data_IF_312959582789
#
_entry.id   IF_312959582789
#
_cell.length_a   1.000
_cell.length_b   1.000
_cell.length_c   1.000
_cell.angle_alpha   90.00
_cell.angle_beta   90.00
_cell.angle_gamma   90.00
#
_symmetry.space_group_name_H-M   'P 1'
#
loop_
_entity.id
_entity.type
_entity.pdbx_description
1 polymer ?
#
# COMPACT_ATOMS: atom_id res chain seq x y z
N UNK A 1 -2.10 -20.29 16.07
CA UNK A 1 -1.76 -20.72 14.79
C UNK A 1 -0.28 -20.53 14.90
N UNK A 2 0.61 -19.27 15.23
CA UNK A 2 1.92 -19.12 16.13
C UNK A 2 2.63 -19.22 17.28
N UNK A 3 1.71 -19.07 18.30
CA UNK A 3 1.60 -18.85 19.70
C UNK A 3 2.89 -17.87 20.34
N UNK A 4 2.67 -16.67 19.42
CA UNK A 4 3.34 -15.67 19.86
C UNK A 4 3.21 -14.26 19.74
N UNK A 5 3.54 -13.34 20.63
CA UNK A 5 2.97 -12.17 20.77
C UNK A 5 2.95 -10.99 19.45
N UNK A 6 2.07 -11.20 19.15
CA UNK A 6 1.66 -9.74 17.65
C UNK A 6 1.48 -8.61 17.91
N UNK A 7 1.38 -7.47 17.46
CA UNK A 7 1.30 -5.96 17.14
C UNK A 7 0.47 -5.82 15.72
N UNK A 8 -0.43 -5.21 15.43
CA UNK A 8 -1.02 -4.85 14.05
C UNK A 8 -0.86 -3.24 14.49
N UNK A 9 0.02 -2.70 13.09
CA UNK A 9 0.35 -1.14 13.21
C UNK A 9 -1.21 -0.64 11.92
N UNK A 10 -1.46 -1.54 11.29
CA UNK A 10 -2.30 -1.00 9.66
C UNK A 10 -2.83 -0.04 10.18
N UNK A 11 -3.07 0.76 9.17
CA UNK A 11 -3.36 2.35 8.97
C UNK A 11 -4.29 2.67 7.76
N UNK A 12 -5.42 3.16 8.39
CA UNK A 12 -5.94 3.26 6.55
C UNK A 12 -5.71 4.23 6.33
N UNK A 13 -5.21 4.49 4.88
CA UNK A 13 -4.79 5.81 4.17
C UNK A 13 -3.35 6.07 4.14
N UNK A 14 -2.77 4.82 4.74
CA UNK A 14 -1.08 4.94 5.17
C UNK A 14 -0.69 4.16 3.23
N UNK A 15 0.37 5.38 3.17
CA UNK A 15 1.57 5.12 2.30
C UNK A 15 3.14 5.08 3.44
N UNK A 16 3.90 4.67 2.16
CA UNK A 16 5.17 4.25 3.46
C UNK A 16 6.02 5.37 4.25
N UNK A 17 5.57 6.81 3.55
CA UNK A 17 6.18 7.74 4.67
C UNK A 17 5.65 7.97 5.97
N UNK A 18 3.95 7.05 6.17
CA UNK A 18 3.89 7.25 7.91
C UNK A 18 4.69 5.89 8.59
N UNK A 19 5.35 4.84 8.12
CA UNK A 19 6.00 4.27 8.89
C UNK A 19 7.68 4.75 8.48
N UNK A 20 7.81 5.19 8.40
CA UNK A 20 9.60 5.99 7.93
C UNK A 20 9.91 7.21 8.84
N UNK A 21 8.25 7.66 9.33
CA UNK A 21 8.39 8.97 10.05
C UNK A 21 8.09 8.25 11.29
N UNK A 22 7.39 6.98 11.65
CA UNK A 22 7.24 6.97 12.98
C UNK A 22 8.28 5.43 13.76
N UNK A 23 9.09 6.95 14.49
CA UNK A 23 10.38 5.93 15.41
C UNK A 23 9.78 4.91 15.90
N UNK A 24 8.85 5.20 16.79
CA UNK A 24 8.33 3.68 17.88
C UNK A 24 7.49 2.66 17.12
N UNK A 25 7.14 2.82 16.29
CA UNK A 25 6.91 1.68 15.60
C UNK A 25 8.17 0.94 14.59
N UNK A 26 9.06 1.79 14.19
CA UNK A 26 10.38 1.47 13.94
C UNK A 26 11.38 0.41 14.59
N UNK A 27 10.84 1.54 16.31
CA UNK A 27 11.54 0.65 17.54
C UNK A 27 10.73 -0.92 18.37
N UNK A 28 9.90 -1.23 17.97
CA UNK A 28 8.96 -1.96 17.82
C UNK A 28 9.45 -3.28 16.73
N UNK A 29 9.62 -2.77 15.84
CA UNK A 29 10.03 -3.48 14.21
C UNK A 29 11.55 -4.31 15.16
N UNK A 30 12.33 -3.24 15.10
CA UNK A 30 13.57 -3.76 15.48
C UNK A 30 13.68 -4.60 16.79
N UNK A 31 12.87 -5.26 17.59
CA UNK A 31 12.56 -5.87 18.66
C UNK A 31 11.70 -6.89 18.42
N UNK A 32 11.25 -7.19 17.42
CA UNK A 32 10.58 -8.25 17.26
C UNK A 32 11.52 -9.44 16.20
N UNK A 33 10.97 -10.72 16.56
CA UNK A 33 11.75 -11.90 15.79
C UNK A 33 11.40 -11.97 14.69
N UNK A 34 10.31 -11.57 13.95
CA UNK A 34 9.83 -11.55 12.52
C UNK A 34 8.92 -10.05 11.98
N UNK A 35 9.32 -9.27 11.06
CA UNK A 35 8.00 -8.23 10.63
C UNK A 35 7.38 -8.57 9.53
N UNK A 36 6.29 -8.09 9.41
CA UNK A 36 5.17 -8.05 8.00
C UNK A 36 5.05 -7.10 7.94
N UNK A 37 5.53 -6.58 6.54
CA UNK A 37 5.11 -5.50 5.88
C UNK A 37 3.68 -5.49 4.39
N UNK A 38 3.10 -5.31 4.70
CA UNK A 38 1.76 -5.23 3.93
C UNK A 38 2.17 -4.38 2.56
N UNK A 39 2.48 -4.97 1.71
CA UNK A 39 2.43 -3.83 0.17
C UNK A 39 1.60 -2.82 0.29
N UNK A 40 1.99 -1.72 0.24
CA UNK A 40 1.02 -0.56 0.42
C UNK A 40 1.26 0.21 -1.16
N UNK A 41 0.45 0.82 -2.27
CA UNK A 41 0.17 1.57 -3.26
C UNK A 41 1.19 2.40 -2.96
N UNK A 42 2.05 3.03 -4.44
CA UNK A 42 2.76 4.11 -4.73
C UNK A 42 2.15 5.70 -4.35
N UNK A 43 0.97 5.64 -4.86
CA UNK A 43 0.60 6.84 -4.89
C UNK A 43 0.32 7.50 -3.86
N UNK A 44 0.21 6.97 -2.55
CA UNK A 44 0.32 7.54 -0.84
C UNK A 44 1.97 7.70 -0.89
N UNK A 45 2.89 8.23 -1.87
CA UNK A 45 4.06 8.66 -1.47
C UNK A 45 4.31 10.03 -1.77
N UNK A 46 5.36 10.68 -0.83
CA UNK A 46 5.70 12.25 -1.58
C UNK A 46 6.97 12.10 -2.24
N UNK A 47 6.90 12.90 -3.09
CA UNK A 47 7.60 12.68 -4.92
C UNK A 47 8.26 13.98 -4.83
N UNK A 48 8.90 13.94 -6.26
CA UNK A 48 9.28 15.22 -6.59
C UNK A 48 8.30 16.17 -7.28
N UNK A 49 7.40 15.13 -8.14
CA UNK A 49 5.97 16.22 -8.32
C UNK A 49 5.07 16.33 -7.54
N UNK A 50 4.70 15.87 -5.98
CA UNK A 50 3.97 16.24 -4.77
C UNK A 50 3.75 15.82 -3.49
N UNK A 51 3.62 16.61 -2.70
CA UNK A 51 3.44 15.80 -1.47
C UNK A 51 2.28 15.68 -0.69
N UNK A 52 2.49 14.41 0.00
CA UNK A 52 1.46 14.12 0.66
C UNK A 52 1.55 14.45 2.53
N UNK A 53 0.40 14.45 3.22
CA UNK A 53 0.30 14.09 4.73
C UNK A 53 0.97 13.12 5.12
N UNK A 54 1.84 13.53 6.02
CA UNK A 54 3.31 12.67 6.75
C UNK A 54 2.74 11.32 7.51
N UNK A 55 1.61 11.39 8.02
CA UNK A 55 0.92 10.04 9.04
C UNK A 55 -0.02 9.53 7.60
N UNK A 56 -1.42 10.73 6.95
CA UNK A 56 -2.25 9.95 6.08
C UNK A 56 -1.73 10.68 4.94
N UNK A 57 -1.00 9.41 4.53
CA UNK A 57 -0.68 9.97 3.18
C UNK A 57 -1.72 9.46 2.15
N UNK A 58 -2.73 9.37 1.94
CA UNK A 58 -3.77 9.49 0.90
C UNK A 58 -4.50 11.04 0.52
N UNK A 59 -3.67 12.02 1.50
CA UNK A 59 -4.53 12.98 1.76
C UNK A 59 -2.87 13.66 0.90
N UNK A 60 -3.51 14.76 -0.20
CA UNK A 60 -2.74 14.93 -1.23
C UNK A 60 -2.28 16.70 -0.13
N UNK A 61 -1.43 17.01 -0.46
CA UNK A 61 -0.89 18.83 0.64
C UNK A 61 -0.18 19.57 -0.56
N UNK A 62 0.52 19.65 -1.73
CA UNK A 62 0.26 20.57 -2.37
C UNK A 62 1.47 19.93 -3.62
N UNK A 63 1.07 19.71 -5.03
CA UNK A 63 2.38 19.91 -6.14
C UNK A 63 3.24 21.08 -5.76
N UNK A 64 4.50 20.44 -6.40
CA UNK A 64 5.37 21.21 -7.11
C UNK A 64 5.53 21.86 -7.78
N UNK A 65 6.55 23.32 -8.00
CA UNK A 65 6.69 23.92 -9.24
C UNK A 65 6.91 23.04 -10.41
N UNK A 66 7.60 21.93 -10.35
CA UNK A 66 7.72 20.67 -11.48
C UNK A 66 6.35 20.38 -11.73
N UNK A 67 5.68 19.80 -11.13
CA UNK A 67 4.39 18.95 -11.64
C UNK A 67 3.03 19.92 -12.19
N UNK A 68 3.19 21.58 -11.56
CA UNK A 68 2.21 22.27 -12.63
C UNK A 68 3.27 22.91 -13.45
N UNK A 69 4.71 22.83 -13.89
CA UNK A 69 4.94 23.21 -15.35
C UNK A 69 4.18 21.95 -16.62
N UNK A 70 4.41 20.56 -15.82
CA UNK A 70 4.04 19.81 -16.91
C UNK A 70 2.62 19.32 -17.20
N UNK A 71 2.09 19.79 -15.98
CA UNK A 71 0.49 19.63 -15.94
C UNK A 71 0.22 21.61 -15.73
N UNK A 72 0.28 22.14 -16.73
CA UNK A 72 -0.18 23.57 -16.55
C UNK A 72 -1.49 23.90 -16.81
N UNK A 73 -1.74 22.93 -17.55
CA UNK A 73 -4.01 23.11 -17.64
C UNK A 73 -4.44 22.23 -16.65
N UNK A 74 -4.05 21.50 -15.49
CA UNK A 74 -4.67 21.35 -14.02
C UNK A 74 -4.72 21.88 -13.47
N UNK A 75 -5.74 22.14 -12.71
CA UNK A 75 -6.03 23.05 -11.62
C UNK A 75 -5.74 22.42 -10.13
N UNK A 76 -5.10 22.13 -9.40
CA UNK A 76 -4.48 21.58 -8.35
C UNK A 76 -5.39 22.10 -6.75
N UNK A 77 -6.00 23.68 -6.77
CA UNK A 77 -6.39 23.67 -5.14
C UNK A 77 -7.59 23.20 -4.99
N UNK A 78 -8.40 21.99 -5.74
CA UNK A 78 -9.57 21.37 -5.09
C UNK A 78 -9.31 19.69 -4.80
N UNK A 79 -8.01 19.68 -4.98
CA UNK A 79 -7.47 17.75 -4.01
C UNK A 79 -7.58 18.39 -3.01
N UNK A 80 -8.30 17.35 -2.44
CA UNK A 80 -7.81 16.80 -0.88
C UNK A 80 -7.52 15.41 -1.10
N UNK A 81 -7.59 14.62 -2.23
CA UNK A 81 -7.30 13.16 -1.90
C UNK A 81 -6.26 13.15 -3.32
N UNK A 82 -5.17 12.18 -3.05
CA UNK A 82 -4.09 11.76 -3.62
C UNK A 82 -5.20 11.11 -4.96
N UNK A 83 -5.77 9.85 -4.84
CA UNK A 83 -6.33 9.55 -5.76
C UNK A 83 -7.06 10.24 -6.90
N UNK A 84 -8.17 10.87 -6.03
CA UNK A 84 -8.94 11.98 -7.00
C UNK A 84 -8.06 12.61 -8.05
N UNK A 85 -6.86 13.53 -7.24
CA UNK A 85 -6.05 14.24 -8.41
C UNK A 85 -5.33 12.70 -9.39
N UNK A 86 -5.15 12.15 -9.37
CA UNK A 86 -3.94 11.43 -10.26
C UNK A 86 -5.43 10.87 -11.70
N UNK A 87 -6.79 10.58 -10.75
CA UNK A 87 -7.83 9.90 -11.49
C UNK A 87 -8.11 11.01 -12.70
N UNK A 88 -8.21 12.59 -12.24
CA UNK A 88 -8.53 13.55 -13.23
C UNK A 88 -7.44 13.55 -14.00
N UNK A 89 -6.04 13.58 -13.85
CA UNK A 89 -4.77 13.89 -14.52
C UNK A 89 -5.21 13.21 -15.32
N UNK A 90 -5.06 11.55 -14.96
CA UNK A 90 -4.88 10.38 -16.41
C UNK A 90 -5.79 10.74 -17.04
N UNK A 91 -7.07 11.39 -16.65
CA UNK A 91 -8.42 11.93 -17.72
C UNK A 91 -7.91 13.01 -18.39
N UNK A 92 -7.54 13.90 -17.97
CA UNK A 92 -7.24 15.11 -18.93
C UNK A 92 -5.84 14.84 -19.75
N UNK A 93 -4.72 14.17 -19.11
CA UNK A 93 -3.24 14.54 -19.59
C UNK A 93 -2.93 13.18 -19.23
N UNK A 94 -3.31 12.07 -20.74
CA UNK A 94 -3.32 10.68 -20.31
C UNK A 94 -1.69 10.84 -20.97
N UNK A 95 -1.21 11.36 -22.10
CA UNK A 95 -0.35 11.48 -22.60
C UNK A 95 1.02 11.82 -22.04
N UNK A 96 0.79 12.45 -20.60
CA UNK A 96 1.78 12.71 -19.70
C UNK A 96 1.96 11.92 -18.44
N UNK A 97 0.71 11.52 -18.38
CA UNK A 97 0.47 10.66 -17.05
C UNK A 97 1.79 9.77 -16.70
N UNK A 98 2.25 8.65 -17.86
CA UNK A 98 3.25 8.31 -17.52
C UNK A 98 4.83 8.92 -17.19
N UNK A 99 4.81 9.46 -16.41
CA UNK A 99 5.87 10.55 -16.28
C UNK A 99 5.57 10.44 -14.54
N UNK A 100 4.40 10.69 -14.46
CA UNK A 100 3.73 10.73 -12.81
C UNK A 100 4.02 8.91 -12.71
N UNK A 101 3.33 7.99 -13.22
CA UNK A 101 3.90 6.73 -12.47
C UNK A 101 5.44 6.31 -13.10
N UNK A 102 5.91 6.96 -13.50
CA UNK A 102 7.62 6.95 -13.70
C UNK A 102 8.24 6.94 -12.05
N UNK A 103 7.66 8.49 -11.35
CA UNK A 103 8.11 9.16 -10.65
C UNK A 103 8.09 8.05 -9.15
N UNK A 104 6.13 8.33 -9.41
CA UNK A 104 5.95 7.25 -7.99
C UNK A 104 6.73 5.83 -7.89
N UNK A 105 7.08 4.98 -9.33
CA UNK A 105 7.71 3.73 -9.05
C UNK A 105 9.04 4.45 -8.20
N UNK A 106 9.83 5.46 -8.76
CA UNK A 106 11.69 5.95 -8.18
C UNK A 106 10.71 5.75 -6.66
N UNK A 107 10.31 6.78 -6.55
CA UNK A 107 9.69 7.31 -5.01
C UNK A 107 9.64 6.02 -3.79
N UNK A 108 8.86 5.72 -4.38
CA UNK A 108 8.45 3.87 -3.63
C UNK A 108 9.11 3.60 -3.70
N UNK A 109 9.72 2.78 -4.49
CA UNK A 109 11.15 1.83 -4.77
C UNK A 109 12.25 2.49 -3.35
N UNK A 110 12.48 3.49 -3.63
CA UNK A 110 13.75 4.36 -2.54
C UNK A 110 12.96 4.18 -0.89
N UNK A 111 11.69 4.70 -0.77
CA UNK A 111 11.12 5.06 0.27
C UNK A 111 10.71 3.24 1.13
N UNK A 112 10.42 2.31 0.18
CA UNK A 112 11.24 0.75 0.61
C UNK A 112 12.13 0.70 1.25
N UNK A 113 13.43 0.83 0.88
CA UNK A 113 14.80 0.65 0.84
C UNK A 113 14.85 1.19 2.02
N UNK A 114 14.61 2.52 2.11
CA UNK A 114 14.85 3.48 3.20
C UNK A 114 13.72 2.71 4.43
N UNK A 115 12.39 2.26 4.62
CA UNK A 115 12.18 1.46 5.29
C UNK A 115 12.29 0.42 6.03
N UNK A 116 12.79 -0.41 4.67
CA UNK A 116 13.65 -1.66 5.35
C UNK A 116 14.96 -1.45 5.92
N UNK A 117 16.26 -0.88 5.44
CA UNK A 117 17.11 -0.27 6.17
C UNK A 117 16.67 0.24 7.67
N UNK A 118 15.93 0.96 7.75
CA UNK A 118 15.02 1.60 9.44
C UNK A 118 14.68 0.50 9.66
N UNK A 119 14.09 -0.57 10.00
CA UNK A 119 13.56 -1.66 10.40
C UNK A 119 14.13 -2.39 10.49
N UNK A 120 15.23 -3.26 9.90
CA UNK A 120 16.07 -4.46 9.92
C UNK A 120 15.34 -5.66 10.22
N UNK A 121 16.21 -6.46 10.95
CA UNK A 121 15.79 -8.07 10.64
C UNK A 121 15.27 -8.35 9.84
N UNK A 122 14.35 -9.23 10.30
CA UNK A 122 13.54 -10.38 9.57
C UNK A 122 12.60 -10.02 8.95
N UNK A 123 11.73 -9.82 7.34
CA UNK A 123 10.71 -9.16 6.98
C UNK A 123 10.34 -9.95 5.79
N UNK A 124 8.93 -9.89 6.03
CA UNK A 124 8.06 -11.25 4.77
C UNK A 124 7.44 -9.50 4.48
N UNK A 125 7.35 -9.56 2.96
CA UNK A 125 6.60 -8.87 2.37
C UNK A 125 4.72 -9.60 1.99
N UNK A 126 4.26 -8.81 2.22
CA UNK A 126 2.74 -9.84 1.85
C UNK A 126 2.02 -8.86 1.07
N UNK A 127 1.94 -9.57 -0.17
CA UNK A 127 1.51 -8.98 -1.22
C UNK A 127 -0.18 -9.07 -1.79
N UNK A 128 -1.01 -8.27 -1.03
CA UNK A 128 -2.47 -8.82 -1.23
C UNK A 128 -2.97 -7.99 -3.23
N UNK A 129 -4.08 -8.57 -4.00
CA UNK A 129 -4.51 -8.31 -4.45
C UNK A 129 -5.35 -7.31 -4.16
N UNK A 130 -5.80 -6.29 -5.34
CA UNK A 130 -6.42 -4.95 -5.01
C UNK A 130 -8.20 -5.38 -5.43
N UNK A 131 -8.75 -5.63 -4.46
CA UNK A 131 -10.14 -6.02 -5.01
C UNK A 131 -11.25 -4.95 -5.86
N UNK A 132 -10.27 -3.62 -5.41
CA UNK A 132 -11.06 -2.34 -6.06
C UNK A 132 -11.19 -2.48 -7.66
N UNK A 133 -11.95 -2.96 -8.19
CA UNK A 133 -12.42 -2.99 -10.21
C UNK A 133 -12.61 -1.72 -10.32
N UNK A 134 -13.35 -0.93 -9.85
CA UNK A 134 -14.28 0.23 -9.89
C UNK A 134 -13.39 1.42 -9.12
N UNK A 135 -12.02 1.17 -8.64
CA UNK A 135 -11.07 2.30 -8.91
C UNK A 135 -9.94 1.86 -9.46
N UNK A 136 -10.04 0.54 -10.00
CA UNK A 136 -8.60 0.02 -10.59
C UNK A 136 -9.28 0.44 -12.28
N UNK A 137 -8.90 1.16 -12.98
CA UNK A 137 -8.36 1.35 -14.13
C UNK A 137 -6.96 1.49 -13.92
N UNK A 138 -6.35 0.95 -13.10
CA UNK A 138 -4.83 1.48 -13.04
C UNK A 138 -3.81 0.61 -12.24
N UNK A 139 -4.64 -0.75 -12.32
CA UNK A 139 -3.59 -2.48 -11.80
C UNK A 139 -4.72 -3.04 -10.83
N UNK A 140 -3.83 -3.92 -11.15
CA UNK A 140 -4.14 -5.73 -10.36
C UNK A 140 -3.61 -5.79 -9.08
N UNK A 141 -3.06 -4.77 -8.48
CA UNK A 141 -2.44 -5.26 -7.54
C UNK A 141 -2.44 -3.49 -6.57
N UNK A 142 -1.55 -3.82 -5.13
CA UNK A 142 -1.12 -2.16 -4.82
C UNK A 142 -0.71 -1.08 -5.62
N UNK A 143 -1.78 0.07 -5.67
CA UNK A 143 -1.87 0.55 -7.02
C UNK A 143 0.22 1.02 -7.85
N UNK A 144 -0.24 0.86 -8.63
CA UNK A 144 1.67 1.05 -9.48
C UNK A 144 2.72 0.45 -9.50
N UNK A 145 2.53 -0.52 -8.49
CA UNK A 145 3.63 -1.54 -7.32
C UNK A 145 3.68 -2.46 -8.43
N UNK A 146 4.78 -3.22 -9.23
CA UNK A 146 4.56 -4.06 -10.27
C UNK A 146 5.98 -4.98 -9.42
N UNK A 147 6.23 -6.40 -10.64
CA UNK A 147 7.39 -7.50 -10.04
C UNK A 147 9.00 -7.06 -9.97
N UNK A 148 8.85 -5.97 -10.86
CA UNK A 148 10.21 -5.45 -10.65
C UNK A 148 10.68 -4.92 -9.97
N UNK A 149 9.60 -3.52 -8.93
CA UNK A 149 9.90 -3.36 -8.11
C UNK A 149 9.94 -3.88 -6.75
N UNK A 150 9.00 -4.62 -6.71
CA UNK A 150 9.22 -5.48 -5.48
C UNK A 150 10.75 -6.87 -5.76
N UNK A 151 11.24 -6.58 -6.74
CA UNK A 151 12.90 -7.53 -6.86
C UNK A 151 13.36 -6.60 -6.53
N UNK A 152 13.80 -5.37 -6.75
CA UNK A 152 14.83 -4.70 -5.88
C UNK A 152 14.38 -4.52 -4.23
N UNK A 153 13.89 -5.19 -3.68
CA UNK A 153 13.69 -5.22 -2.72
C UNK A 153 14.23 -6.41 -1.69
N UNK A 154 14.44 -7.52 -3.04
CA UNK A 154 14.96 -9.14 -2.93
C UNK A 154 15.87 -9.31 -1.77
N UNK A 155 17.08 -8.05 -1.65
CA UNK A 155 18.11 -8.22 -0.65
C UNK A 155 17.69 -7.81 0.66
N UNK A 156 16.74 -7.24 0.85
CA UNK A 156 16.12 -6.84 2.12
C UNK A 156 15.58 -7.55 2.75
N UNK A 157 14.39 -8.03 2.68
CA UNK A 157 13.46 -9.21 3.01
C UNK A 157 13.80 -10.42 2.88
N UNK A 158 13.00 -11.52 3.12
CA UNK A 158 13.31 -12.75 3.59
C UNK A 158 12.49 -13.54 2.86
N UNK A 159 11.29 -13.13 2.07
CA UNK A 159 9.81 -13.88 1.38
C UNK A 159 9.09 -12.48 1.55
N UNK A 160 8.39 -13.65 0.30
CA UNK A 160 7.09 -12.57 0.12
C UNK A 160 5.78 -13.62 -0.60
N UNK A 161 5.27 -13.33 0.65
CA UNK A 161 3.48 -13.99 0.81
C UNK A 161 2.92 -13.21 -0.42
N UNK A 162 2.25 -14.28 -1.14
CA UNK A 162 1.20 -13.61 -1.91
C UNK A 162 0.48 -15.03 -2.46
N UNK A 163 -0.68 -14.34 -1.46
CA UNK A 163 -2.25 -15.63 -1.71
C UNK A 163 -2.67 -15.08 -2.79
N UNK A 164 -3.85 -16.12 -3.45
CA UNK A 164 -4.42 -16.24 -4.48
C UNK A 164 -5.65 -15.90 -3.66
N UNK A 165 -6.22 -14.54 -4.04
CA UNK A 165 -7.80 -14.13 -3.44
C UNK A 165 -8.20 -13.48 -4.44
N UNK A 166 -9.99 -13.65 -4.82
CA UNK A 166 -10.43 -13.21 -5.13
C UNK A 166 -10.45 -11.74 -5.32
N UNK A 167 -10.86 -11.21 -6.57
CA UNK A 167 -10.66 -9.61 -6.87
C UNK A 167 -11.74 -9.14 -7.20
N UNK A 168 -13.26 -9.83 -7.10
CA UNK A 168 -14.34 -9.68 -7.09
C UNK A 168 -15.02 -9.04 -5.60
N UNK A 169 -15.85 -8.16 -5.60
CA UNK A 169 -16.61 -7.58 -4.74
C UNK A 169 -17.23 -9.08 -4.12
N UNK A 170 -16.95 -8.83 -2.79
CA UNK A 170 -17.79 -10.15 -2.24
C UNK A 170 -19.27 -9.63 -1.79
N UNK A 171 -20.24 -10.69 -1.29
CA UNK A 171 -21.66 -10.29 -0.26
C UNK A 171 -21.08 -10.38 1.35
N UNK A 172 -20.73 -9.12 1.69
CA UNK A 172 -20.10 -9.22 2.89
C UNK A 172 -21.35 -10.43 4.31
N UNK A 173 -22.50 -10.24 3.50
CA UNK A 173 -23.63 -10.64 4.63
C UNK A 173 -23.18 -12.27 4.64
N UNK A 174 -22.48 -12.73 3.72
CA UNK A 174 -22.53 -14.37 3.46
C UNK A 174 -21.27 -14.71 4.73
N UNK A 175 -20.84 -13.65 5.60
CA UNK A 175 -19.52 -13.76 6.36
C UNK A 175 -20.21 -13.19 8.14
N UNK A 176 -21.88 -12.90 7.98
CA UNK A 176 -22.44 -12.82 8.93
C UNK A 176 -21.93 -11.11 9.76
N UNK A 177 -21.48 -10.38 8.80
CA UNK A 177 -20.90 -9.03 8.96
C UNK A 177 -21.90 -8.16 8.88
N UNK A 178 -22.39 -7.42 10.40
CA UNK A 178 -22.90 -6.41 10.21
C UNK A 178 -22.79 -4.80 9.71
N UNK A 179 -22.91 -4.05 8.61
CA UNK A 179 -22.74 -2.73 8.39
C UNK A 179 -23.76 -1.77 7.83
N UNK A 180 -23.56 -0.04 7.84
CA UNK A 180 -24.59 0.27 7.88
C UNK A 180 -24.36 0.59 6.00
N UNK A 181 -25.76 1.01 5.79
CA UNK A 181 -25.78 1.05 4.34
C UNK A 181 -24.67 2.05 3.63
N UNK A 182 -23.98 2.80 4.29
CA UNK A 182 -23.18 3.71 3.95
C UNK A 182 -21.84 3.09 3.84
N UNK A 183 -21.88 2.20 4.33
CA UNK A 183 -20.44 1.25 4.56
C UNK A 183 -20.64 0.31 3.56
N UNK A 184 -21.31 -0.14 2.89
CA UNK A 184 -21.52 -1.15 1.63
C UNK A 184 -20.64 -1.45 0.61
N UNK A 185 -20.64 -0.41 0.42
CA UNK A 185 -19.29 -0.37 -0.74
C UNK A 185 -18.06 -1.07 -0.22
N UNK A 186 -17.51 -0.62 1.06
CA UNK A 186 -16.19 -0.39 1.62
C UNK A 186 -16.27 -1.57 2.41
N UNK A 187 -17.59 -2.56 2.45
CA UNK A 187 -17.67 -4.06 3.23
C UNK A 187 -17.42 -4.83 2.02
N UNK A 188 -17.90 -4.60 1.28
CA UNK A 188 -18.04 -5.96 -0.56
C UNK A 188 -16.29 -5.87 -0.58
N UNK A 189 -15.95 -4.83 -0.24
CA UNK A 189 -14.18 -4.88 -1.05
C UNK A 189 -13.32 -5.31 0.17
N UNK A 190 -13.85 -5.46 0.94
CA UNK A 190 -13.06 -6.41 2.63
C UNK A 190 -13.01 -7.53 2.19
N UNK A 191 -11.92 -7.96 2.63
CA UNK A 191 -11.57 -9.92 2.58
C UNK A 191 -12.55 -10.05 3.60
N UNK A 192 -13.10 -11.80 2.51
CA UNK A 192 -13.96 -12.39 3.45
C UNK A 192 -12.96 -13.25 4.60
N UNK A 193 -14.12 -13.85 5.40
CA UNK A 193 -12.99 -14.48 6.61
C UNK A 193 -12.13 -15.24 6.27
N UNK A 194 -12.63 -16.24 4.91
CA UNK A 194 -11.79 -17.69 4.60
C UNK A 194 -10.99 -16.64 3.68
N UNK A 195 -11.15 -15.60 3.15
CA UNK A 195 -9.65 -15.11 2.59
C UNK A 195 -8.57 -14.67 3.36
N UNK A 196 -8.83 -14.02 4.91
CA UNK A 196 -8.32 -13.89 6.07
C UNK A 196 -7.45 -14.84 6.76
N UNK A 197 -8.26 -16.47 6.89
CA UNK A 197 -7.67 -17.31 7.41
C UNK A 197 -6.78 -17.84 6.07
N UNK A 198 -6.64 -17.93 5.02
CA UNK A 198 -6.00 -18.10 4.12
C UNK A 198 -4.69 -17.17 3.98
N UNK A 199 -4.40 -15.84 4.16
CA UNK A 199 -3.30 -15.22 4.15
C UNK A 199 -2.91 -15.59 5.69
N UNK A 200 -3.46 -15.94 6.64
CA UNK A 200 -3.13 -16.18 8.17
C UNK A 200 -2.47 -17.29 8.18
N UNK A 201 -3.27 -18.58 7.22
CA UNK A 201 -2.24 -19.81 7.21
C UNK A 201 -0.60 -19.47 6.43
N UNK A 202 -0.79 -18.54 5.52
CA UNK A 202 0.18 -18.42 4.82
C UNK A 202 1.30 -18.21 5.34
N UNK A 203 1.06 -17.07 6.01
CA UNK A 203 2.08 -16.17 7.20
C UNK A 203 2.29 -17.26 7.89
N UNK A 204 1.56 -17.82 8.90
CA UNK A 204 2.27 -18.77 9.71
C UNK A 204 3.24 -19.74 8.98
N UNK A 205 2.88 -20.48 8.38
CA UNK A 205 3.79 -21.40 7.57
C UNK A 205 5.40 -21.23 7.34
N UNK A 206 5.06 -19.32 7.12
CA UNK A 206 6.45 -18.99 6.49
C UNK A 206 7.51 -18.47 7.91
N UNK A 207 5.91 -18.03 8.31
CA UNK A 207 6.72 -17.59 9.86
C UNK A 207 7.50 -18.78 10.58
N UNK A 208 6.86 -19.83 10.74
CA UNK A 208 7.08 -21.34 10.89
C UNK A 208 8.66 -21.95 10.38
N UNK A 209 8.60 -21.75 9.10
CA UNK A 209 9.69 -21.67 8.54
C UNK A 209 11.00 -21.36 8.85
N UNK A 210 10.69 -19.99 9.13
CA UNK A 210 12.12 -18.84 9.50
C UNK A 210 12.58 -18.88 11.00
N UNK A 211 11.57 -19.59 12.00
CA UNK A 211 12.26 -19.83 12.91
C UNK A 211 13.09 -20.97 13.60
N UNK A 212 13.65 -20.49 14.34
CA UNK A 212 15.03 -21.55 14.72
C UNK A 212 14.51 -22.65 14.95
#
# INVERSE_FOLDING_TARGET
>A
MIDRPCANFGQIGAGVDAFIRDTDVQRMCRRSSITVIQIMGAQNVSNRLYSVHPTRNDRFISPSSMMKTIFEDVEFTDYNFVQHMLSSIKQQSPDRYSIIVQELKTAWVARMKEMLANIGGRVILLWLPCKSAMLNTLGEGPLYVDAQMIEELRGSIESIVRPDLGIEPNDPTQDGLLYSPFDQAAASLAMTQDEHHLVAKMLAMEIIRMSP
#
